data_IF_824804202359
#
_entry.id   IF_824804202359
#
_cell.length_a   1.000
_cell.length_b   1.000
_cell.length_c   1.000
_cell.angle_alpha   90.00
_cell.angle_beta   90.00
_cell.angle_gamma   90.00
#
_symmetry.space_group_name_H-M   'P 1'
#
loop_
_entity.id
_entity.type
_entity.pdbx_description
1 polymer ?
#
# COMPACT_ATOMS: atom_id res chain seq x y z
N UNK A 1 -4.17 -18.16 -36.88
CA UNK A 1 -3.80 -17.01 -36.12
C UNK A 1 -4.21 -17.81 -34.89
N UNK A 2 -3.45 -17.47 -33.68
CA UNK A 2 -3.48 -18.12 -32.45
C UNK A 2 -4.55 -17.42 -31.31
N UNK A 3 -5.67 -17.21 -31.20
CA UNK A 3 -6.56 -17.00 -30.54
C UNK A 3 -6.23 -16.87 -28.88
N UNK A 4 -5.57 -15.07 -28.43
CA UNK A 4 -5.04 -14.85 -27.12
C UNK A 4 -6.25 -15.20 -26.47
N UNK A 5 -5.66 -15.78 -24.84
CA UNK A 5 -6.39 -16.48 -24.14
C UNK A 5 -7.12 -15.36 -23.30
N UNK A 6 -7.40 -14.19 -23.85
CA UNK A 6 -8.12 -13.17 -23.25
C UNK A 6 -9.50 -12.91 -24.09
N UNK A 7 -9.35 -13.28 -25.70
CA UNK A 7 -10.11 -13.56 -26.30
C UNK A 7 -11.17 -14.69 -25.94
N UNK A 8 -10.54 -16.13 -25.71
CA UNK A 8 -11.19 -16.93 -25.30
C UNK A 8 -12.04 -16.74 -23.91
N UNK A 9 -12.04 -16.22 -22.95
CA UNK A 9 -12.20 -15.90 -21.77
C UNK A 9 -13.93 -14.86 -22.23
N UNK A 10 -13.81 -14.52 -23.73
CA UNK A 10 -15.27 -14.01 -23.81
C UNK A 10 -16.25 -14.65 -23.89
N UNK A 11 -15.91 -15.56 -24.56
CA UNK A 11 -16.87 -16.96 -25.21
C UNK A 11 -17.75 -17.41 -24.17
N UNK A 12 -17.37 -16.70 -22.78
CA UNK A 12 -17.56 -17.31 -21.33
C UNK A 12 -17.98 -16.23 -20.22
N UNK A 13 -18.39 -15.38 -20.85
CA UNK A 13 -19.10 -14.15 -20.16
C UNK A 13 -19.87 -13.27 -20.83
N UNK A 14 -20.81 -13.86 -21.53
CA UNK A 14 -21.78 -13.37 -22.63
C UNK A 14 -22.24 -11.71 -21.81
N UNK A 15 -22.57 -11.57 -20.82
CA UNK A 15 -23.47 -10.89 -19.82
C UNK A 15 -22.25 -9.70 -19.55
N UNK A 16 -21.28 -9.85 -19.64
CA UNK A 16 -20.31 -8.85 -19.33
C UNK A 16 -19.51 -7.98 -20.50
N UNK A 17 -19.50 -6.70 -19.99
CA UNK A 17 -18.82 -5.90 -20.85
C UNK A 17 -17.34 -5.96 -21.89
N UNK A 18 -16.80 -6.42 -22.89
CA UNK A 18 -15.90 -7.03 -23.21
C UNK A 18 -15.09 -5.48 -23.34
N UNK A 19 -15.72 -4.22 -23.12
CA UNK A 19 -14.58 -2.66 -23.31
C UNK A 19 -15.22 -2.38 -21.90
N UNK A 20 -14.31 -2.57 -20.50
CA UNK A 20 -14.92 -1.90 -19.11
C UNK A 20 -14.35 -0.01 -19.47
N UNK A 21 -14.77 0.82 -19.28
CA UNK A 21 -14.53 2.07 -19.27
C UNK A 21 -13.75 2.16 -18.25
N UNK A 22 -11.92 2.37 -18.41
CA UNK A 22 -11.16 2.89 -17.53
C UNK A 22 -10.96 4.32 -17.61
N UNK A 23 -11.48 4.68 -16.31
CA UNK A 23 -11.21 6.36 -16.31
C UNK A 23 -9.78 6.92 -16.23
N UNK A 24 -9.79 8.17 -16.77
CA UNK A 24 -8.86 8.91 -17.18
C UNK A 24 -8.33 9.39 -15.99
N UNK A 25 -8.03 8.62 -14.47
CA UNK A 25 -8.27 9.20 -13.55
C UNK A 25 -7.06 8.68 -12.16
N UNK A 26 -6.05 8.93 -11.35
CA UNK A 26 -5.15 8.20 -10.75
C UNK A 26 -6.15 7.15 -9.65
N UNK A 27 -5.57 6.21 -9.30
CA UNK A 27 -6.39 5.67 -8.06
C UNK A 27 -6.52 6.69 -6.86
N UNK A 28 -5.36 7.62 -6.54
CA UNK A 28 -5.76 8.52 -5.19
C UNK A 28 -7.11 9.38 -5.47
N UNK A 29 -7.58 9.51 -6.62
CA UNK A 29 -8.82 10.35 -7.11
C UNK A 29 -10.20 9.49 -6.36
N UNK A 30 -10.16 8.10 -6.58
CA UNK A 30 -11.13 7.27 -6.28
C UNK A 30 -11.03 7.38 -5.05
N UNK A 31 -9.93 7.31 -3.97
CA UNK A 31 -10.21 7.75 -2.62
C UNK A 31 -10.60 8.89 -1.98
N UNK A 32 -10.42 10.15 -2.75
CA UNK A 32 -10.26 11.38 -2.63
C UNK A 32 -12.14 11.76 -2.94
N UNK A 33 -12.36 10.97 -4.11
CA UNK A 33 -13.84 11.52 -4.18
C UNK A 33 -14.75 10.99 -3.10
N UNK A 34 -14.19 9.57 -2.50
CA UNK A 34 -14.70 8.92 -1.56
C UNK A 34 -15.12 9.45 0.07
N UNK A 35 -13.65 9.79 0.69
CA UNK A 35 -13.50 11.24 1.52
C UNK A 35 -14.24 12.47 1.03
N UNK A 36 -14.49 12.74 0.16
CA UNK A 36 -15.33 13.74 -0.27
C UNK A 36 -16.81 13.83 -0.14
N UNK A 37 -17.21 12.40 -0.73
CA UNK A 37 -18.72 11.90 -0.60
C UNK A 37 -19.67 11.62 0.78
N UNK A 38 -18.10 10.86 1.47
CA UNK A 38 -18.70 10.26 2.51
C UNK A 38 -17.88 10.24 3.08
N UNK A 39 -17.10 11.50 3.74
CA UNK A 39 -16.07 11.85 5.04
C UNK A 39 -16.02 10.55 6.41
N UNK A 40 -17.14 10.69 6.82
CA UNK A 40 -17.42 10.23 8.27
C UNK A 40 -18.19 8.94 8.12
N UNK A 41 -18.10 8.13 6.79
CA UNK A 41 -18.23 6.78 6.61
C UNK A 41 -17.19 6.24 6.47
N UNK A 42 -17.23 4.93 7.94
CA UNK A 42 -16.24 3.92 7.60
C UNK A 42 -15.45 3.62 6.73
N UNK A 43 -14.00 3.80 6.71
CA UNK A 43 -13.07 3.02 5.33
C UNK A 43 -12.68 2.00 5.25
N UNK A 44 -11.70 2.01 6.86
CA UNK A 44 -11.09 0.73 7.36
C UNK A 44 -11.60 0.37 9.00
N UNK A 45 -11.49 -0.62 8.83
CA UNK A 45 -12.06 -1.56 10.49
C UNK A 45 -10.47 -2.49 10.33
N UNK A 46 -9.74 -2.04 11.50
CA UNK A 46 -8.99 -3.05 11.86
C UNK A 46 -8.77 -3.44 13.49
N UNK A 47 -9.29 -4.76 14.04
CA UNK A 47 -9.68 -5.19 14.87
C UNK A 47 -11.13 -4.52 16.08
N UNK A 48 -11.81 -3.55 15.12
CA UNK A 48 -12.71 -2.94 15.71
C UNK A 48 -12.49 -1.62 15.90
N UNK A 49 -10.77 -0.58 15.85
CA UNK A 49 -10.49 0.07 15.28
C UNK A 49 -10.97 0.54 14.30
N UNK A 50 -11.79 1.15 14.00
CA UNK A 50 -12.49 2.31 12.73
C UNK A 50 -11.69 4.02 12.18
N UNK A 51 -11.35 3.54 11.26
CA UNK A 51 -11.21 5.01 10.45
C UNK A 51 -12.04 5.58 9.48
N UNK A 52 -12.28 6.29 9.52
CA UNK A 52 -13.39 7.52 8.50
C UNK A 52 -12.65 7.51 7.31
N UNK A 53 -13.24 7.44 6.22
CA UNK A 53 -12.58 8.13 4.86
C UNK A 53 -11.89 9.26 4.98
N UNK A 54 -12.39 10.85 5.70
CA UNK A 54 -11.65 12.00 5.78
C UNK A 54 -10.34 11.32 6.85
N UNK A 55 -10.54 10.19 7.59
CA UNK A 55 -9.06 10.20 8.61
C UNK A 55 -7.83 9.43 7.75
N UNK A 56 -8.48 8.74 6.63
CA UNK A 56 -7.73 7.78 5.88
C UNK A 56 -6.99 8.83 4.42
N UNK A 57 -8.05 9.88 4.16
CA UNK A 57 -7.48 11.01 3.38
C UNK A 57 -6.59 11.54 3.47
N UNK A 58 -6.53 12.32 5.18
CA UNK A 58 -5.87 12.92 5.96
C UNK A 58 -4.26 12.47 6.04
N UNK A 59 -4.56 11.14 6.37
CA UNK A 59 -3.08 10.06 6.45
C UNK A 59 -2.54 10.02 5.35
N UNK A 60 -3.25 9.63 4.40
CA UNK A 60 -2.38 9.63 3.01
C UNK A 60 -1.53 10.96 2.62
N UNK A 61 -2.36 12.17 3.31
CA UNK A 61 -1.67 13.07 2.51
C UNK A 61 -0.37 13.35 3.34
N UNK A 62 -0.77 13.07 4.61
CA UNK A 62 0.83 13.24 5.50
C UNK A 62 1.77 11.97 5.03
N UNK A 63 1.44 11.10 4.92
CA UNK A 63 2.51 10.38 4.20
C UNK A 63 2.62 10.19 3.24
N UNK A 64 2.23 10.93 2.30
CA UNK A 64 2.41 11.45 0.96
C UNK A 64 3.54 12.73 0.55
N UNK A 65 3.43 13.42 1.76
CA UNK A 65 4.24 14.50 1.74
C UNK A 65 5.47 13.92 2.61
N UNK A 66 5.80 12.98 3.45
CA UNK A 66 6.80 12.29 4.16
C UNK A 66 7.95 11.67 2.85
N UNK A 67 7.35 10.85 2.14
CA UNK A 67 7.65 10.21 1.22
C UNK A 67 8.47 11.52 0.01
N UNK A 68 7.92 12.34 -0.26
CA UNK A 68 8.26 13.50 -1.00
C UNK A 68 9.40 13.96 -0.29
N UNK A 69 9.45 13.83 1.02
CA UNK A 69 10.74 14.69 1.73
C UNK A 69 11.74 14.05 1.82
N UNK A 70 11.39 12.59 1.77
CA UNK A 70 12.58 11.58 1.74
C UNK A 70 12.82 11.15 0.23
N UNK A 71 12.86 12.35 -0.88
CA UNK A 71 12.91 12.08 -2.35
C UNK A 71 12.20 11.34 -3.06
N UNK A 72 11.73 11.17 -2.61
CA UNK A 72 10.45 9.79 -3.58
C UNK A 72 9.64 10.85 -4.71
N UNK A 73 9.63 10.81 -5.99
CA UNK A 73 8.85 11.62 -6.84
C UNK A 73 8.30 10.58 -7.67
N UNK A 74 7.25 10.98 -8.82
CA UNK A 74 6.60 10.19 -9.96
C UNK A 74 7.27 8.89 -10.58
N UNK A 75 7.06 8.10 -11.14
CA UNK A 75 7.74 6.96 -11.32
C UNK A 75 8.86 6.27 -10.37
N UNK A 76 8.94 7.04 -9.59
CA UNK A 76 10.07 6.16 -8.71
C UNK A 76 9.46 4.81 -7.68
N UNK A 77 9.74 3.74 -7.68
CA UNK A 77 9.68 2.26 -6.75
C UNK A 77 9.49 2.92 -4.87
N UNK A 78 9.16 2.55 -4.33
CA UNK A 78 8.89 2.48 -3.04
C UNK A 78 8.31 1.44 -2.89
N UNK A 79 9.89 0.45 -1.81
CA UNK A 79 9.06 -1.00 -1.50
C UNK A 79 8.27 -0.93 0.06
N UNK A 80 6.66 -1.68 0.00
CA UNK A 80 5.99 -2.15 1.05
C UNK A 80 6.06 -3.06 1.67
N UNK A 81 6.80 -3.09 2.53
CA UNK A 81 7.22 -4.94 3.43
C UNK A 81 5.78 -5.06 5.09
N UNK A 82 4.66 -4.15 4.49
CA UNK A 82 3.71 -4.50 5.60
C UNK A 82 2.61 -5.83 5.68
N UNK A 83 2.26 -6.29 6.43
CA UNK A 83 1.04 -7.12 6.32
C UNK A 83 0.09 -6.31 5.97
N UNK A 84 -1.58 -6.79 6.09
CA UNK A 84 -2.81 -6.31 6.01
C UNK A 84 -3.22 -5.48 7.12
N UNK A 85 -2.56 -4.04 7.07
CA UNK A 85 -3.22 -3.53 7.86
C UNK A 85 -3.18 -1.78 7.64
N UNK A 86 -4.13 -1.10 8.42
CA UNK A 86 -4.10 0.26 8.09
C UNK A 86 -3.38 1.24 7.57
N UNK A 87 -1.48 1.21 7.93
CA UNK A 87 -0.71 1.51 7.65
C UNK A 87 -0.25 1.11 6.31
N UNK A 88 -0.48 0.07 5.82
CA UNK A 88 -0.05 -0.57 4.53
C UNK A 88 -1.32 -0.22 3.27
N UNK A 89 -1.96 0.10 4.23
CA UNK A 89 -3.02 0.69 2.41
C UNK A 89 -2.92 2.65 2.73
N UNK A 90 -2.45 3.17 3.90
CA UNK A 90 -2.06 4.36 3.32
C UNK A 90 -0.91 4.44 3.29
N UNK A 91 0.27 3.78 2.95
CA UNK A 91 1.68 3.72 2.25
C UNK A 91 1.18 3.58 0.85
N UNK A 92 0.43 2.52 0.24
CA UNK A 92 -0.31 2.54 -0.69
C UNK A 92 -0.64 3.74 -1.60
N UNK A 93 -1.76 3.83 -1.09
CA UNK A 93 -2.65 5.43 -1.43
C UNK A 93 -1.18 6.62 -1.61
N UNK A 94 -0.54 7.15 -0.39
CA UNK A 94 0.19 7.60 -0.83
C UNK A 94 1.42 7.51 -1.65
N UNK A 95 1.98 6.53 -2.20
CA UNK A 95 2.47 6.11 -3.35
C UNK A 95 1.57 6.70 -4.58
N UNK A 96 0.45 6.47 -4.76
CA UNK A 96 -0.65 6.46 -6.20
C UNK A 96 -0.74 8.18 -5.80
N UNK A 97 -0.72 8.86 -4.55
CA UNK A 97 -0.86 10.47 -4.66
C UNK A 97 0.39 10.78 -5.25
N UNK A 98 1.04 10.83 -5.12
CA UNK A 98 2.80 11.52 -5.40
C UNK A 98 2.95 10.85 -7.17
N UNK A 99 2.57 9.69 -7.89
CA UNK A 99 2.89 8.93 -8.71
C UNK A 99 3.74 8.10 -9.04
N UNK A 100 4.27 7.54 -7.59
CA UNK A 100 5.20 6.31 -7.32
C UNK A 100 4.61 5.32 -7.42
N UNK A 101 5.54 4.07 -7.66
CA UNK A 101 4.99 2.45 -7.74
C UNK A 101 5.13 2.27 -6.45
N UNK A 102 4.26 1.20 -6.35
CA UNK A 102 3.79 0.81 -5.06
C UNK A 102 4.30 -1.11 -4.79
N UNK A 103 5.69 -1.08 -4.74
CA UNK A 103 6.23 -2.58 -4.64
C UNK A 103 5.99 -2.93 -3.80
N UNK A 104 4.57 -4.13 -3.68
CA UNK A 104 4.47 -4.77 -2.31
C UNK A 104 5.32 -6.11 -2.29
N UNK A 105 5.87 -6.45 -0.81
CA UNK A 105 6.27 -7.35 -0.48
C UNK A 105 5.71 -8.10 0.62
N UNK A 106 6.28 -9.66 0.57
CA UNK A 106 5.72 -10.20 1.88
C UNK A 106 6.81 -10.08 3.00
N UNK A 107 5.74 -9.55 3.91
CA UNK A 107 7.15 -9.06 4.92
C UNK A 107 7.70 -10.47 5.92
N UNK A 108 7.21 -11.70 5.47
CA UNK A 108 7.43 -12.86 6.33
C UNK A 108 8.31 -13.37 5.02
N UNK A 109 8.63 -13.45 3.85
CA UNK A 109 9.40 -13.69 3.07
C UNK A 109 10.64 -13.91 3.24
N UNK A 110 11.67 -14.66 2.67
CA UNK A 110 13.10 -14.84 3.29
C UNK A 110 13.83 -14.20 2.76
N UNK A 111 15.01 -13.16 3.15
CA UNK A 111 15.77 -12.12 3.11
C UNK A 111 16.21 -12.31 1.42
N UNK A 112 16.68 -13.39 1.07
CA UNK A 112 17.09 -13.47 -0.65
C UNK A 112 16.32 -13.28 -1.28
N UNK A 113 14.90 -13.52 -1.21
CA UNK A 113 13.53 -13.40 -1.97
C UNK A 113 13.26 -12.39 -2.05
N UNK A 114 12.97 -11.66 -1.20
CA UNK A 114 12.90 -9.95 -1.17
C UNK A 114 14.10 -9.38 -1.95
N UNK A 115 15.66 -9.75 -1.39
CA UNK A 115 16.48 -9.06 -2.18
C UNK A 115 16.92 -9.29 -3.86
N UNK A 116 16.29 -10.21 -4.32
CA UNK A 116 16.04 -10.52 -5.52
C UNK A 116 14.74 -10.15 -6.00
N UNK A 117 13.50 -9.69 -5.67
CA UNK A 117 12.92 -8.47 -6.00
C UNK A 117 13.27 -7.52 -5.98
N UNK A 118 14.01 -6.67 -5.37
CA UNK A 118 14.12 -5.26 -4.91
C UNK A 118 15.38 -5.08 -6.25
N UNK A 119 16.32 -5.78 -6.57
CA UNK A 119 16.91 -6.03 -7.71
C UNK A 119 16.45 -5.46 -8.98
N UNK A 120 14.90 -6.51 -9.36
CA UNK A 120 14.32 -6.44 -10.15
C UNK A 120 13.58 -4.47 -10.71
N UNK A 121 12.71 -3.98 -9.39
CA UNK A 121 12.15 -2.75 -9.37
C UNK A 121 13.32 -1.90 -8.82
N UNK A 122 14.44 -1.80 -8.29
CA UNK A 122 15.54 -0.79 -8.27
C UNK A 122 14.90 0.37 -6.90
N UNK A 123 14.02 -0.32 -6.04
CA UNK A 123 13.55 1.36 -5.04
C UNK A 123 14.65 1.47 -4.44
N UNK A 124 14.48 2.46 -3.93
CA UNK A 124 15.55 3.53 -2.56
C UNK A 124 14.72 3.62 -1.26
N UNK A 125 13.44 3.92 -1.37
CA UNK A 125 12.43 4.06 -0.14
C UNK A 125 11.45 2.68 0.13
N UNK A 126 12.05 2.58 1.78
CA UNK A 126 10.95 0.87 1.86
C UNK A 126 10.64 1.86 3.25
N UNK A 127 9.35 0.85 3.12
CA UNK A 127 8.41 1.00 4.13
C UNK A 127 8.13 -0.25 5.14
N UNK A 128 8.75 -0.71 6.41
CA UNK A 128 8.84 -2.54 6.93
C UNK A 128 8.08 -2.00 7.99
N UNK A 129 7.51 -3.12 8.35
CA UNK A 129 7.31 -3.59 9.82
C UNK A 129 8.41 -3.72 10.62
N UNK A 130 8.12 -3.17 11.63
CA UNK A 130 9.45 -3.19 12.64
C UNK A 130 9.98 -4.35 13.19
N UNK A 131 8.73 -5.37 13.10
CA UNK A 131 9.14 -6.67 13.77
C UNK A 131 10.47 -7.68 12.82
N UNK A 132 10.34 -6.97 11.46
CA UNK A 132 10.67 -7.92 9.88
C UNK A 132 12.03 -7.06 9.73
N UNK A 133 11.97 -5.48 10.51
CA UNK A 133 13.42 -5.07 9.85
C UNK A 133 15.14 -5.77 9.68
N UNK A 134 14.85 -6.36 10.88
CA UNK A 134 16.28 -7.14 11.06
C UNK A 134 16.46 -8.08 10.04
N UNK A 135 15.49 -8.79 9.41
CA UNK A 135 15.33 -10.06 8.07
C UNK A 135 15.58 -9.11 6.71
N UNK A 136 15.30 -7.97 6.89
CA UNK A 136 14.94 -7.03 5.36
C UNK A 136 16.48 -6.07 4.94
N UNK A 137 16.98 -6.44 3.77
CA UNK A 137 18.32 -5.97 3.19
C UNK A 137 18.32 -4.35 3.37
N UNK A 138 18.35 -3.73 4.47
CA UNK A 138 18.64 -2.33 4.79
C UNK A 138 19.67 -1.33 3.94
N UNK A 139 20.71 -1.98 3.72
CA UNK A 139 21.58 -1.84 3.14
C UNK A 139 21.37 -1.31 1.60
N UNK A 140 20.14 -1.89 1.02
CA UNK A 140 19.89 -1.55 -0.28
C UNK A 140 18.99 -0.32 -0.31
N UNK A 141 18.62 0.63 0.81
CA UNK A 141 17.82 1.63 0.66
C UNK A 141 18.68 2.82 1.28
N UNK A 142 18.56 4.18 0.86
CA UNK A 142 18.79 5.44 1.23
C UNK A 142 18.24 5.58 2.06
N UNK A 143 16.25 5.27 2.16
CA UNK A 143 15.57 6.00 3.25
C UNK A 143 14.84 4.56 3.74
N UNK A 144 14.88 3.95 5.14
CA UNK A 144 13.83 3.12 5.29
C UNK A 144 12.97 3.65 6.93
N UNK A 145 11.70 3.40 6.59
CA UNK A 145 10.78 3.97 7.41
C UNK A 145 10.09 2.64 7.97
N UNK A 146 10.54 2.69 9.56
CA UNK A 146 9.69 1.28 10.28
C UNK A 146 8.84 1.84 10.71
N UNK A 147 7.63 0.91 10.59
CA UNK A 147 6.02 0.74 11.08
C UNK A 147 5.56 -0.13 12.27
N UNK A 148 5.59 0.32 13.21
CA UNK A 148 4.81 -0.50 14.46
C UNK A 148 2.76 -0.48 14.16
N UNK A 149 2.64 -1.67 13.47
CA UNK A 149 1.07 -2.01 13.27
C UNK A 149 0.42 -1.95 14.26
N UNK A 150 0.71 -2.22 15.53
CA UNK A 150 0.26 -1.95 16.74
C UNK A 150 -0.75 -0.93 16.93
N UNK A 151 -0.26 0.07 16.35
CA UNK A 151 -0.89 1.74 16.66
C UNK A 151 -2.24 1.57 15.55
N UNK A 152 -2.60 1.10 14.58
CA UNK A 152 -4.01 1.05 14.03
C UNK A 152 -5.26 0.10 14.65
N UNK A 153 -4.30 -0.25 15.73
CA UNK A 153 -5.15 -1.43 16.82
C UNK A 153 -6.04 -0.52 17.97
N UNK A 154 -7.19 -1.13 18.31
CA UNK A 154 -7.57 -0.57 19.58
C UNK A 154 -6.37 -0.46 20.79
N UNK A 155 -6.90 0.23 21.80
CA UNK A 155 -5.56 0.49 22.63
C UNK A 155 -5.84 -0.60 23.99
N UNK A 156 -6.66 -0.97 24.15
CA UNK A 156 -6.84 -2.46 24.87
C UNK A 156 -6.35 -3.71 23.91
N UNK A 157 -6.30 -4.00 22.82
CA UNK A 157 -5.49 -4.82 22.17
C UNK A 157 -3.85 -4.85 22.15
N UNK A 158 -3.80 -3.08 22.09
CA UNK A 158 -2.50 -2.76 22.01
C UNK A 158 -1.43 -2.89 23.21
N UNK A 159 -2.30 -2.59 24.54
CA UNK A 159 -1.81 -3.00 26.20
C UNK A 159 -1.57 -4.27 25.97
N UNK A 160 -2.87 -5.40 25.28
CA UNK A 160 -2.44 -6.97 25.51
C UNK A 160 -1.41 -7.35 25.11
N UNK A 161 -1.15 -6.93 23.49
CA UNK A 161 0.47 -7.22 22.90
C UNK A 161 2.07 -6.68 23.35
N UNK A 162 1.69 -6.02 24.55
CA UNK A 162 2.73 -5.28 25.40
C UNK A 162 3.41 -5.85 26.58
N UNK A 163 2.42 -6.96 27.13
CA UNK A 163 2.48 -7.87 27.91
C UNK A 163 3.57 -8.81 27.32
N UNK A 164 4.62 -9.03 27.99
CA UNK A 164 5.99 -10.22 28.19
C UNK A 164 4.85 -11.52 28.26
#
# INVERSE_FOLDING_TARGET
MTRSIVSQAHDFYDAVPYEVPVPDTSLYELLDTAARLYPDRVALDYFGATTTYAQVRDQVLRAARVLHEAGVRAGDTVAISLPNCPQAFVAFYACMRIGAVAAQHNPLAPAAEIAGQLERHGGRVAIVWEKCVESFPLDRFNTVFTVDISHGMPASQRFLLSLP
#
